data_IF_207104867873
#
_entry.id   IF_207104867873
#
_cell.length_a   1.000
_cell.length_b   1.000
_cell.length_c   1.000
_cell.angle_alpha   90.00
_cell.angle_beta   90.00
_cell.angle_gamma   90.00
#
_symmetry.space_group_name_H-M   'P 1'
#
loop_
_entity.id
_entity.type
_entity.pdbx_description
1 polymer ?
#
# COMPACT_ATOMS: atom_id res chain seq x y z
N UNK A 1 27.85 20.92 27.87
CA UNK A 1 26.71 20.89 28.39
C UNK A 1 25.69 21.21 27.44
N UNK A 2 24.86 20.32 26.86
CA UNK A 2 23.60 19.47 27.51
C UNK A 2 22.50 20.53 27.86
N UNK A 3 21.50 20.72 27.33
CA UNK A 3 20.61 19.62 26.75
C UNK A 3 19.37 20.35 26.44
N UNK A 4 18.40 20.30 25.19
CA UNK A 4 17.74 19.42 24.37
C UNK A 4 15.94 19.01 25.71
N UNK A 5 14.95 19.56 25.34
CA UNK A 5 13.75 18.75 25.57
C UNK A 5 13.12 19.32 27.39
N UNK A 6 11.64 18.81 27.55
CA UNK A 6 10.74 18.76 26.48
C UNK A 6 9.07 18.70 27.30
N UNK A 7 8.28 18.31 27.18
CA UNK A 7 7.17 18.70 27.51
C UNK A 7 5.67 17.90 28.47
N UNK A 8 4.93 18.49 27.81
CA UNK A 8 3.90 17.85 28.53
C UNK A 8 3.73 17.66 30.19
N UNK A 9 2.20 18.39 30.19
CA UNK A 9 0.59 17.60 30.98
C UNK A 9 -0.34 18.45 30.66
N UNK A 10 -1.37 18.31 29.91
CA UNK A 10 -2.78 17.57 30.74
C UNK A 10 -3.23 18.02 31.46
N UNK A 11 -4.49 17.63 31.32
CA UNK A 11 -6.02 16.66 31.37
C UNK A 11 -7.10 16.76 31.73
N UNK A 12 -7.98 15.92 31.07
CA UNK A 12 -9.37 15.25 31.62
C UNK A 12 -10.94 16.28 31.52
N UNK A 13 -11.94 16.32 31.59
CA UNK A 13 -12.80 15.04 32.02
C UNK A 13 -14.67 15.24 31.32
N UNK A 14 -14.99 14.42 31.00
CA UNK A 14 -16.48 14.15 31.25
C UNK A 14 -17.52 15.22 31.06
N UNK A 15 -18.89 14.89 30.57
CA UNK A 15 -19.96 13.63 30.61
C UNK A 15 -21.51 14.05 29.71
N UNK A 16 -21.85 12.56 29.94
CA UNK A 16 -23.36 12.98 29.78
C UNK A 16 -24.61 13.12 28.82
N UNK A 17 -25.50 12.03 28.59
CA UNK A 17 -26.81 11.98 29.33
C UNK A 17 -27.60 12.87 27.97
N UNK A 18 -28.93 11.61 27.89
CA UNK A 18 -30.24 11.39 27.64
C UNK A 18 -31.15 11.22 26.38
N UNK A 19 -32.57 10.61 26.31
CA UNK A 19 -32.98 10.39 25.71
C UNK A 19 -34.42 11.23 25.97
N UNK A 20 -35.74 10.86 25.50
CA UNK A 20 -36.46 9.83 24.65
C UNK A 20 -37.47 10.07 23.78
N UNK A 21 -38.59 9.48 23.33
CA UNK A 21 -39.56 9.15 23.66
C UNK A 21 -40.31 8.46 22.44
N UNK A 22 -41.84 8.02 22.76
CA UNK A 22 -42.54 6.98 22.53
C UNK A 22 -43.55 7.56 21.74
N UNK A 23 -44.82 6.69 21.83
CA UNK A 23 -46.68 6.45 21.22
C UNK A 23 -46.75 6.02 19.44
N UNK A 24 -47.90 5.80 19.29
CA UNK A 24 -49.18 5.18 19.69
C UNK A 24 -49.41 3.84 19.06
N UNK A 25 -49.93 2.78 19.65
CA UNK A 25 -51.45 2.78 19.24
C UNK A 25 -52.41 2.65 17.96
N UNK A 26 -53.81 2.24 17.54
CA UNK A 26 -54.21 0.94 17.88
C UNK A 26 -54.59 0.28 16.97
N UNK A 27 -55.61 -0.72 16.19
CA UNK A 27 -56.43 -1.19 17.00
C UNK A 27 -57.25 -2.41 16.73
N UNK A 28 -58.27 -3.41 17.53
CA UNK A 28 -59.32 -4.39 17.84
C UNK A 28 -60.01 -4.11 16.47
N UNK A 29 -60.68 -5.24 15.75
CA UNK A 29 -61.73 -5.93 16.52
C UNK A 29 -62.15 -7.61 16.11
N UNK A 30 -62.26 -8.61 16.71
CA UNK A 30 -63.39 -9.65 16.97
C UNK A 30 -63.77 -10.32 15.54
N UNK A 31 -64.39 -11.36 16.04
CA UNK A 31 -65.23 -12.47 16.79
C UNK A 31 -64.20 -13.99 16.21
N UNK A 32 -64.36 -15.10 17.13
CA UNK A 32 -65.50 -15.98 17.71
C UNK A 32 -66.06 -16.32 17.28
N UNK A 33 -66.83 -17.98 16.91
CA UNK A 33 -66.21 -18.86 18.08
C UNK A 33 -66.28 -20.30 17.75
N UNK A 34 -65.74 -21.51 18.54
CA UNK A 34 -65.59 -22.68 18.80
C UNK A 34 -66.09 -23.22 17.84
N UNK A 35 -65.81 -24.48 17.56
CA UNK A 35 -64.87 -25.60 17.80
C UNK A 35 -64.74 -27.40 17.35
N UNK A 36 -63.68 -27.40 17.33
CA UNK A 36 -63.25 -28.80 16.82
C UNK A 36 -61.46 -29.57 16.67
N UNK A 37 -61.57 -30.70 17.09
CA UNK A 37 -60.60 -31.23 17.54
C UNK A 37 -59.73 -32.42 16.37
N UNK A 38 -59.09 -32.01 15.54
CA UNK A 38 -57.81 -32.99 15.42
C UNK A 38 -56.80 -32.10 14.51
N UNK A 39 -55.81 -33.04 14.49
CA UNK A 39 -54.60 -32.28 12.97
C UNK A 39 -53.63 -31.15 13.79
N UNK A 40 -53.38 -31.16 15.12
CA UNK A 40 -52.53 -30.22 15.90
C UNK A 40 -51.25 -30.84 15.54
N UNK A 41 -50.59 -31.94 14.56
CA UNK A 41 -49.56 -32.08 14.56
C UNK A 41 -48.45 -31.51 13.14
N UNK A 42 -49.19 -31.14 12.37
CA UNK A 42 -48.35 -30.21 11.19
C UNK A 42 -48.15 -28.96 11.24
N UNK A 43 -48.94 -28.28 12.17
CA UNK A 43 -48.73 -26.90 12.52
C UNK A 43 -47.31 -26.07 13.15
N UNK A 44 -46.73 -26.71 14.14
CA UNK A 44 -45.70 -26.66 15.05
C UNK A 44 -44.06 -26.30 14.06
N UNK A 45 -44.08 -27.49 13.18
CA UNK A 45 -42.55 -27.67 12.89
C UNK A 45 -42.23 -26.47 11.36
N UNK A 46 -44.08 -25.79 10.95
CA UNK A 46 -43.37 -24.93 9.92
C UNK A 46 -43.62 -23.45 10.27
N UNK A 47 -43.75 -23.33 11.94
CA UNK A 47 -43.29 -22.14 12.62
C UNK A 47 -42.07 -21.91 12.54
N UNK A 48 -40.98 -22.69 13.24
CA UNK A 48 -40.01 -22.74 13.38
C UNK A 48 -38.99 -22.51 12.65
N UNK A 49 -39.24 -23.55 11.40
CA UNK A 49 -38.80 -22.81 10.19
C UNK A 49 -38.89 -21.99 9.37
N UNK A 50 -39.77 -20.98 9.73
CA UNK A 50 -39.73 -19.57 8.94
C UNK A 50 -38.94 -18.83 9.66
N UNK A 51 -39.43 -18.78 11.35
CA UNK A 51 -38.44 -17.77 12.06
C UNK A 51 -36.67 -17.69 12.31
N UNK A 52 -36.49 -19.09 12.15
CA UNK A 52 -34.62 -19.24 11.56
C UNK A 52 -34.28 -18.53 10.42
N UNK A 53 -35.18 -18.64 9.07
CA UNK A 53 -34.86 -18.07 8.19
C UNK A 53 -34.85 -16.63 7.90
N UNK A 54 -35.87 -15.89 8.97
CA UNK A 54 -35.97 -14.39 9.31
C UNK A 54 -34.94 -14.02 9.60
N UNK A 55 -34.23 -14.71 10.97
CA UNK A 55 -33.19 -14.45 11.85
C UNK A 55 -31.88 -14.59 10.97
N UNK A 56 -32.07 -15.39 9.54
CA UNK A 56 -30.70 -15.46 9.07
C UNK A 56 -30.34 -14.24 7.94
N UNK A 57 -31.66 -13.39 7.77
CA UNK A 57 -31.09 -12.59 7.00
C UNK A 57 -31.10 -10.77 7.18
N UNK A 58 -30.92 -10.64 8.43
CA UNK A 58 -31.01 -9.47 8.88
C UNK A 58 -29.00 -9.54 9.93
N UNK A 59 -28.07 -10.07 9.49
CA UNK A 59 -27.03 -9.67 10.18
C UNK A 59 -25.98 -9.33 8.92
N UNK A 60 -25.24 -8.55 9.52
CA UNK A 60 -24.06 -8.14 8.20
C UNK A 60 -24.47 -8.24 6.37
N UNK A 61 -25.28 -7.09 6.17
CA UNK A 61 -24.57 -6.04 5.18
C UNK A 61 -23.02 -5.66 5.28
N UNK A 62 -22.04 -6.40 5.62
CA UNK A 62 -20.89 -6.19 5.56
C UNK A 62 -20.59 -5.63 4.29
N UNK A 63 -20.61 -4.12 3.85
CA UNK A 63 -19.88 -3.42 2.25
C UNK A 63 -18.54 -4.07 2.13
N UNK A 64 -19.51 -4.96 0.82
CA UNK A 64 -18.14 -5.82 0.09
C UNK A 64 -17.24 -4.34 -0.53
N UNK A 65 -16.25 -3.66 0.74
CA UNK A 65 -15.52 -2.79 0.16
C UNK A 65 -14.41 -3.97 -1.14
N UNK A 66 -14.75 -3.85 -2.31
CA UNK A 66 -13.88 -4.70 -3.62
C UNK A 66 -12.81 -3.54 -3.52
N UNK A 67 -11.38 -3.19 -2.48
CA UNK A 67 -10.61 -2.90 -2.79
C UNK A 67 -9.86 -3.94 -4.23
N UNK A 68 -9.94 -2.73 -4.96
CA UNK A 68 -9.03 -3.51 -6.31
C UNK A 68 -7.38 -3.36 -5.81
N UNK A 69 -6.99 -4.15 -5.07
CA UNK A 69 -6.18 -4.76 -4.95
C UNK A 69 -5.47 -5.18 -6.62
N UNK A 70 -4.98 -4.30 -6.37
CA UNK A 70 -4.00 -4.51 -8.01
C UNK A 70 -3.04 -6.11 -7.75
N UNK A 71 -3.26 -6.89 -7.71
CA UNK A 71 -2.84 -8.43 -8.21
C UNK A 71 -1.39 -8.27 -8.87
N UNK A 72 -0.31 -7.48 -8.59
CA UNK A 72 0.35 -7.65 -9.16
C UNK A 72 0.71 -9.08 -9.48
N UNK A 73 1.40 -9.70 -9.91
CA UNK A 73 1.71 -11.18 -10.04
C UNK A 73 3.23 -11.21 -9.20
N UNK A 74 3.18 -11.73 -8.13
CA UNK A 74 5.12 -11.73 -7.53
C UNK A 74 5.87 -12.07 -8.39
N UNK A 75 6.61 -11.30 -8.73
CA UNK A 75 7.89 -11.82 -10.08
C UNK A 75 8.59 -12.14 -9.03
N UNK A 76 8.89 -13.81 -9.49
CA UNK A 76 8.90 -14.66 -8.69
C UNK A 76 10.46 -14.72 -8.62
N UNK A 77 11.49 -13.91 -8.95
CA UNK A 77 12.64 -13.74 -8.99
C UNK A 77 12.84 -12.88 -7.66
N UNK A 78 13.76 -13.34 -6.80
CA UNK A 78 14.19 -12.32 -6.16
C UNK A 78 14.96 -11.22 -6.56
N UNK A 79 14.58 -9.54 -6.14
CA UNK A 79 15.20 -8.35 -6.88
C UNK A 79 16.31 -8.31 -6.73
N UNK A 80 17.32 -8.43 -7.74
CA UNK A 80 18.77 -8.40 -7.35
C UNK A 80 19.69 -7.28 -7.87
N UNK A 81 20.61 -6.78 -7.71
CA UNK A 81 21.57 -5.71 -8.04
C UNK A 81 22.68 -5.88 -8.19
N UNK A 82 23.47 -6.38 -9.40
CA UNK A 82 25.18 -6.02 -9.51
C UNK A 82 25.49 -4.86 -9.36
N UNK A 83 25.20 -3.79 -9.54
CA UNK A 83 26.09 -2.50 -9.79
C UNK A 83 26.05 -1.80 -11.12
N UNK A 84 25.62 -2.85 -12.60
CA UNK A 84 25.45 -2.55 -13.83
C UNK A 84 25.62 -1.32 -14.53
N UNK A 85 25.58 -0.97 -15.55
CA UNK A 85 25.47 0.69 -15.92
C UNK A 85 24.19 0.79 -16.41
N UNK A 86 23.53 -0.53 -17.13
CA UNK A 86 22.06 -1.27 -17.78
C UNK A 86 21.03 -1.32 -16.64
N UNK A 87 21.78 -1.68 -15.39
CA UNK A 87 20.41 -2.00 -14.50
C UNK A 87 20.16 -0.31 -13.51
N UNK A 88 18.81 -0.17 -13.46
CA UNK A 88 18.40 1.26 -12.95
C UNK A 88 18.20 1.02 -11.26
N UNK A 89 19.56 2.34 -10.37
CA UNK A 89 19.23 1.70 -9.53
C UNK A 89 18.12 2.34 -8.37
N UNK A 90 17.16 2.81 -9.16
CA UNK A 90 16.03 3.66 -8.65
C UNK A 90 14.64 2.38 -8.70
N UNK A 91 15.03 1.86 -9.93
CA UNK A 91 13.87 0.30 -10.22
C UNK A 91 14.34 -0.70 -9.21
N UNK A 92 15.65 -0.83 -9.11
CA UNK A 92 15.71 -1.85 -7.72
C UNK A 92 15.49 -1.37 -6.38
N UNK A 93 15.71 -0.05 -5.88
CA UNK A 93 15.00 0.59 -4.44
C UNK A 93 13.70 0.20 -4.15
N UNK A 94 12.87 0.59 -5.45
CA UNK A 94 11.53 0.54 -5.68
C UNK A 94 11.03 -1.17 -5.48
N UNK A 95 11.37 -1.89 -6.09
CA UNK A 95 11.32 -3.73 -6.35
C UNK A 95 11.83 -3.91 -4.99
N UNK A 96 13.04 -3.70 -4.69
CA UNK A 96 13.22 -4.87 -3.42
C UNK A 96 12.81 -4.06 -1.89
N UNK A 97 12.18 -3.29 -2.15
CA UNK A 97 11.67 -2.13 -0.81
C UNK A 97 10.13 -2.76 -1.06
N UNK A 98 9.10 -2.96 -2.33
CA UNK A 98 8.27 -3.63 -2.10
C UNK A 98 7.66 -5.02 -2.05
N UNK A 99 9.10 -6.03 -2.49
CA UNK A 99 9.50 -7.44 -2.24
C UNK A 99 9.29 -7.47 -0.84
N UNK A 100 10.12 -6.68 -0.57
CA UNK A 100 10.37 -6.80 1.27
C UNK A 100 9.28 -6.59 1.87
N UNK A 101 8.39 -6.12 1.79
CA UNK A 101 7.13 -5.55 2.55
C UNK A 101 5.76 -7.21 1.92
N UNK A 102 5.98 -7.15 0.93
CA UNK A 102 4.97 -7.94 0.52
C UNK A 102 5.32 -9.33 0.75
N UNK A 103 6.69 -9.98 0.81
CA UNK A 103 7.15 -10.86 0.99
C UNK A 103 7.71 -11.45 2.15
N UNK A 104 8.39 -10.61 2.64
CA UNK A 104 8.64 -10.96 3.71
C UNK A 104 8.65 -10.12 5.37
N UNK A 105 7.52 -9.61 4.85
CA UNK A 105 7.04 -8.01 5.94
C UNK A 105 7.99 -7.45 6.65
N UNK A 106 9.01 -7.10 5.98
CA UNK A 106 10.10 -6.55 6.63
C UNK A 106 9.80 -5.14 6.58
N UNK A 107 10.19 -4.38 7.81
CA UNK A 107 9.86 -2.80 8.33
C UNK A 107 11.19 -2.56 7.85
N UNK A 108 11.57 -1.07 7.25
CA UNK A 108 12.93 -0.22 7.05
C UNK A 108 14.08 -0.92 7.87
N UNK A 109 13.95 -1.37 8.96
CA UNK A 109 15.16 -1.67 9.70
C UNK A 109 15.50 -3.13 9.76
N UNK A 110 14.74 -4.01 9.16
CA UNK A 110 14.87 -5.11 8.77
C UNK A 110 15.62 -5.20 7.57
N UNK A 111 14.46 -4.46 6.56
CA UNK A 111 15.02 -4.00 5.48
C UNK A 111 16.81 -3.73 5.33
N UNK A 112 16.85 -2.96 5.73
CA UNK A 112 18.26 -2.27 6.02
C UNK A 112 19.35 -2.85 6.40
N UNK A 113 18.64 -4.17 7.62
CA UNK A 113 19.78 -5.28 7.59
C UNK A 113 19.79 -6.20 6.42
N UNK A 114 18.95 -6.46 6.40
CA UNK A 114 19.16 -7.71 5.41
C UNK A 114 19.81 -6.89 3.65
N UNK A 115 19.71 -5.75 3.25
CA UNK A 115 19.31 -5.33 1.75
C UNK A 115 21.07 -5.95 1.37
N UNK A 116 21.67 -6.57 1.76
CA UNK A 116 23.25 -7.60 1.38
C UNK A 116 22.51 -8.69 0.35
N UNK A 117 21.24 -9.39 1.01
CA UNK A 117 20.96 -10.17 0.16
C UNK A 117 20.08 -10.21 -1.32
N UNK A 118 19.95 -8.36 -1.81
CA UNK A 118 19.63 -8.38 -2.34
C UNK A 118 20.78 -8.34 -3.63
N UNK A 119 21.72 -7.77 -2.99
CA UNK A 119 23.19 -7.28 -3.84
C UNK A 119 24.01 -8.08 -4.08
N UNK A 120 24.81 -7.89 -5.56
CA UNK A 120 25.40 -9.17 -5.96
C UNK A 120 27.06 -8.19 -6.95
N UNK A 121 28.01 -8.91 -7.13
CA UNK A 121 28.94 -8.11 -7.66
C UNK A 121 29.55 -6.90 -6.93
N UNK A 122 29.79 -6.26 -8.11
CA UNK A 122 30.27 -4.37 -7.42
C UNK A 122 29.38 -4.34 -6.53
N UNK A 123 28.30 -4.05 -6.52
CA UNK A 123 27.33 -3.47 -5.53
C UNK A 123 27.59 -4.29 -4.19
N UNK A 124 27.44 -5.49 -4.05
CA UNK A 124 27.54 -5.83 -3.05
C UNK A 124 29.76 -6.25 -2.40
N UNK A 125 29.62 -5.96 -2.91
CA UNK A 125 31.71 -5.68 -2.57
C UNK A 125 31.62 -4.13 -1.85
N UNK A 126 31.14 -2.99 -2.17
CA UNK A 126 30.60 -1.95 -2.58
C UNK A 126 30.14 -1.78 -0.62
N UNK A 127 28.91 -2.10 -0.42
CA UNK A 127 27.73 -2.57 0.26
C UNK A 127 28.92 -3.61 1.70
N UNK A 128 29.90 -4.12 1.33
CA UNK A 128 30.70 -4.47 2.91
C UNK A 128 31.73 -3.85 2.82
N UNK A 129 32.20 -3.05 1.95
CA UNK A 129 33.14 -1.70 2.52
C UNK A 129 32.37 -0.65 3.07
N UNK A 130 30.91 -0.27 2.77
CA UNK A 130 30.46 0.80 3.25
C UNK A 130 29.98 0.22 4.87
N UNK A 131 29.63 -1.11 4.98
CA UNK A 131 29.63 -1.36 6.74
C UNK A 131 30.58 -1.56 7.37
N UNK A 132 31.75 -1.31 7.00
CA UNK A 132 32.75 -1.73 7.71
C UNK A 132 33.45 -0.19 7.82
N UNK A 133 32.75 0.88 7.10
CA UNK A 133 33.32 2.21 7.11
C UNK A 133 32.05 3.06 8.48
N UNK A 134 32.79 3.78 9.18
CA UNK A 134 32.19 5.00 9.96
C UNK A 134 30.96 5.97 9.41
N UNK A 135 30.66 5.73 8.30
CA UNK A 135 29.67 6.16 7.16
C UNK A 135 28.21 5.28 7.11
N UNK A 136 28.61 3.70 7.60
CA UNK A 136 26.95 3.23 7.51
C UNK A 136 25.82 3.83 7.95
N UNK A 137 24.82 3.77 6.83
CA UNK A 137 23.71 4.41 7.09
C UNK A 137 22.90 3.89 8.41
N UNK A 138 22.18 4.64 8.96
CA UNK A 138 21.27 4.34 10.22
C UNK A 138 19.55 4.25 9.89
N UNK A 139 18.99 4.68 8.75
CA UNK A 139 18.23 4.31 8.31
C UNK A 139 18.37 4.16 6.58
N UNK A 140 16.77 3.45 6.25
CA UNK A 140 16.29 3.04 5.09
C UNK A 140 16.59 4.73 4.19
N UNK A 141 16.38 5.96 4.29
CA UNK A 141 16.46 6.97 4.20
C UNK A 141 17.96 7.48 3.54
N UNK A 142 18.65 7.26 4.96
CA UNK A 142 20.08 7.38 4.45
C UNK A 142 20.78 6.75 3.43
N UNK A 143 20.27 5.17 3.24
CA UNK A 143 20.93 4.31 2.64
C UNK A 143 20.78 4.88 1.02
N UNK A 144 19.20 4.77 1.04
CA UNK A 144 18.66 5.18 -0.73
C UNK A 144 19.52 6.46 -0.85
N UNK A 145 19.99 7.42 -0.19
CA UNK A 145 20.64 8.71 -0.72
C UNK A 145 22.46 7.94 -0.84
N UNK A 146 22.92 7.67 0.16
CA UNK A 146 24.38 6.90 0.10
C UNK A 146 24.15 6.00 -1.26
N UNK A 147 23.17 5.15 -1.37
CA UNK A 147 23.48 3.97 -2.50
C UNK A 147 22.84 5.04 -3.88
N UNK A 148 21.85 5.66 -3.92
CA UNK A 148 21.49 6.11 -5.22
C UNK A 148 23.03 7.51 -5.75
N UNK A 149 23.85 8.03 -4.49
CA UNK A 149 25.35 8.51 -4.84
C UNK A 149 26.25 7.74 -5.39
N UNK A 150 26.25 6.26 -4.95
CA UNK A 150 27.03 5.70 -5.54
C UNK A 150 26.75 5.24 -6.88
N UNK A 151 25.66 5.08 -7.31
CA UNK A 151 25.22 3.75 -8.57
C UNK A 151 24.66 4.86 -9.69
N UNK A 152 24.35 6.01 -9.46
CA UNK A 152 24.43 6.84 -10.57
C UNK A 152 25.56 7.77 -10.44
N UNK A 153 26.36 7.29 -11.40
CA UNK A 153 27.99 7.69 -12.31
C UNK A 153 27.31 8.37 -13.30
N UNK A 154 28.17 9.17 -14.09
CA UNK A 154 28.32 10.71 -15.18
C UNK A 154 27.78 9.38 -15.97
N UNK A 155 28.22 8.44 -16.26
CA UNK A 155 27.95 8.08 -17.42
C UNK A 155 26.95 7.34 -17.49
N UNK A 156 26.35 6.73 -16.19
CA UNK A 156 24.48 6.63 -16.16
C UNK A 156 24.00 7.69 -16.57
N UNK A 157 24.37 9.17 -15.75
CA UNK A 157 23.09 10.46 -16.49
C UNK A 157 23.47 10.59 -17.77
N UNK A 158 24.41 10.52 -18.41
CA UNK A 158 24.86 11.12 -19.59
C UNK A 158 23.77 9.85 -20.81
N UNK A 159 23.87 8.65 -20.34
CA UNK A 159 22.83 8.06 -20.84
C UNK A 159 21.50 8.35 -21.27
N UNK A 160 20.99 8.60 -19.54
CA UNK A 160 19.70 9.04 -19.13
C UNK A 160 19.27 10.41 -20.05
N UNK A 161 19.82 11.29 -19.84
CA UNK A 161 20.09 11.90 -20.79
C UNK A 161 19.50 12.15 -21.80
N UNK A 162 20.88 11.07 -23.00
CA UNK A 162 20.06 10.72 -24.49
C UNK A 162 19.14 10.41 -24.38
N UNK A 163 19.08 9.21 -23.40
CA UNK A 163 17.46 8.64 -23.41
C UNK A 163 15.72 9.50 -23.34
N UNK A 164 16.27 10.58 -22.40
CA UNK A 164 15.23 11.82 -22.86
C UNK A 164 14.87 12.48 -23.91
N UNK A 165 16.45 12.91 -24.35
CA UNK A 165 16.09 13.92 -25.78
C UNK A 165 15.67 12.66 -26.37
N UNK A 166 15.99 11.80 -26.83
CA UNK A 166 15.52 10.54 -27.81
C UNK A 166 13.97 9.82 -27.41
N UNK A 167 13.68 10.05 -26.64
CA UNK A 167 12.85 10.15 -25.85
C UNK A 167 10.75 10.42 -26.95
N UNK A 168 10.52 9.82 -27.64
CA UNK A 168 9.16 10.08 -28.57
C UNK A 168 8.08 8.92 -28.29
N UNK A 169 6.84 9.12 -28.30
CA UNK A 169 5.92 8.17 -28.49
C UNK A 169 5.98 7.12 -29.91
N UNK A 170 6.42 5.88 -29.70
CA UNK A 170 6.67 4.80 -30.47
C UNK A 170 5.38 4.24 -31.74
N UNK A 171 5.27 4.02 -32.74
CA UNK A 171 4.28 3.72 -33.79
C UNK A 171 2.77 3.00 -33.14
N UNK A 172 3.37 2.08 -32.17
CA UNK A 172 2.69 0.84 -31.64
C UNK A 172 2.83 1.67 -30.27
N UNK A 173 3.14 2.38 -29.81
CA UNK A 173 2.71 2.96 -28.32
C UNK A 173 1.44 3.65 -27.52
N UNK A 174 0.89 3.38 -27.03
CA UNK A 174 -0.08 4.58 -26.59
C UNK A 174 0.45 5.43 -26.02
N UNK A 175 -0.85 6.72 -25.61
CA UNK A 175 -0.26 7.83 -25.37
C UNK A 175 -0.03 7.78 -23.72
N UNK A 176 -0.78 6.76 -22.88
CA UNK A 176 -0.39 6.36 -21.58
C UNK A 176 0.47 5.83 -20.94
N UNK A 177 1.21 4.76 -22.30
CA UNK A 177 2.44 4.12 -21.96
C UNK A 177 3.46 5.06 -22.38
N UNK A 178 3.22 5.69 -23.14
CA UNK A 178 4.59 6.66 -23.37
C UNK A 178 4.85 7.73 -22.41
N UNK A 179 3.25 8.56 -22.15
CA UNK A 179 3.55 9.69 -20.64
C UNK A 179 4.24 8.43 -19.29
N UNK A 180 3.54 7.18 -18.67
CA UNK A 180 4.21 6.21 -17.70
C UNK A 180 6.03 6.18 -18.62
N UNK A 181 6.28 6.37 -19.48
CA UNK A 181 7.77 5.97 -19.72
C UNK A 181 8.53 7.15 -19.34
N UNK A 182 7.80 8.26 -19.93
CA UNK A 182 8.68 9.38 -19.93
C UNK A 182 8.42 10.00 -18.64
N UNK A 183 7.79 9.93 -17.47
CA UNK A 183 7.42 9.97 -16.17
C UNK A 183 8.77 8.78 -15.59
N UNK A 184 8.77 7.64 -15.89
CA UNK A 184 9.78 7.12 -15.18
C UNK A 184 11.44 7.56 -15.83
N UNK A 185 11.41 7.63 -16.58
CA UNK A 185 12.42 8.95 -17.10
C UNK A 185 13.01 10.16 -16.73
N UNK A 186 12.17 10.69 -16.53
CA UNK A 186 11.85 12.19 -15.35
C UNK A 186 12.28 12.35 -13.81
N UNK A 187 11.91 11.29 -13.59
CA UNK A 187 11.75 11.06 -11.90
C UNK A 187 13.17 9.83 -11.56
N UNK A 188 13.18 9.61 -12.92
CA UNK A 188 15.30 9.13 -12.76
C UNK A 188 16.22 10.21 -12.40
N UNK A 189 15.48 11.19 -13.73
CA UNK A 189 16.69 12.17 -13.59
C UNK A 189 16.97 13.23 -12.58
N UNK A 190 15.30 13.42 -12.50
CA UNK A 190 15.30 14.82 -11.81
C UNK A 190 13.95 14.61 -10.75
N UNK A 191 14.63 13.70 -9.58
CA UNK A 191 14.35 13.56 -8.65
C UNK A 191 13.95 14.06 -7.35
N UNK A 192 13.94 15.54 -7.78
CA UNK A 192 13.41 16.66 -6.36
C UNK A 192 12.75 17.38 -7.53
N UNK A 193 11.96 17.36 -8.50
CA UNK A 193 11.65 17.74 -9.45
C UNK A 193 9.80 17.40 -9.44
N UNK A 194 8.94 18.07 -9.57
CA UNK A 194 7.61 17.59 -9.18
C UNK A 194 6.51 17.60 -10.78
N UNK A 195 5.83 16.61 -10.99
CA UNK A 195 4.90 16.86 -12.28
C UNK A 195 4.81 17.95 -13.09
N UNK A 196 5.04 18.84 -12.54
CA UNK A 196 4.51 20.67 -12.82
C UNK A 196 5.93 21.27 -13.87
N UNK A 197 7.22 20.42 -13.21
CA UNK A 197 8.32 20.92 -14.02
C UNK A 197 8.60 19.99 -15.26
N UNK A 198 7.91 18.67 -15.23
CA UNK A 198 7.56 17.40 -16.11
C UNK A 198 6.42 18.63 -17.28
N UNK A 199 5.82 18.86 -16.40
CA UNK A 199 4.61 19.37 -17.38
C UNK A 199 5.20 20.57 -18.28
N UNK A 200 5.78 21.48 -17.60
CA UNK A 200 6.51 22.84 -18.03
C UNK A 200 7.79 22.17 -19.33
N UNK A 201 8.45 20.86 -19.13
CA UNK A 201 8.97 20.56 -20.46
C UNK A 201 8.39 20.07 -21.46
N UNK A 202 7.06 19.95 -21.22
CA UNK A 202 6.61 19.07 -22.58
C UNK A 202 5.67 20.40 -23.10
N UNK A 203 5.64 21.46 -22.75
CA UNK A 203 4.95 22.75 -23.07
C UNK A 203 6.01 23.57 -23.97
#
# INVERSE_FOLDING_TARGET
>A
MQTSGKNNHNQLIEENISTPYTERNSSTIEESFDNGQLDQHNRTEQRQHAENNARQMLSNERTVQIAHTIIIPPSSSIPTFSGSILESPRQFLIRVKEYAETINHWNDQSLLNGISQFLRDTALEWYCQLRISNRRPQTWMEFKVVFLNQFNSPIRRARQEQQWKDCKQEENETINEFIVRLRALWQEQKPNETENYLIRHLM
#
